data_IF_250783326509
#
_entry.id   IF_250783326509
#
_cell.length_a   1.000
_cell.length_b   1.000
_cell.length_c   1.000
_cell.angle_alpha   90.00
_cell.angle_beta   90.00
_cell.angle_gamma   90.00
#
_symmetry.space_group_name_H-M   'P 1'
#
loop_
_entity.id
_entity.type
_entity.pdbx_description
1 polymer ?
#
# COMPACT_ATOMS: atom_id res chain seq x y z
N UNK A 1 -25.99 -3.89 -52.65
CA UNK A 1 -26.49 -3.30 -51.37
C UNK A 1 -26.86 -4.99 -50.84
N UNK A 2 -26.05 -6.00 -50.89
CA UNK A 2 -26.67 -6.80 -49.21
C UNK A 2 -27.22 -6.10 -47.84
N UNK A 3 -28.33 -5.78 -47.95
CA UNK A 3 -28.38 -5.63 -46.15
C UNK A 3 -28.07 -6.32 -45.40
N UNK A 4 -27.37 -6.66 -44.50
CA UNK A 4 -27.11 -7.61 -43.85
C UNK A 4 -28.09 -7.19 -42.17
N UNK A 5 -28.62 -9.04 -42.47
CA UNK A 5 -30.01 -9.40 -41.50
C UNK A 5 -29.94 -8.86 -40.13
N UNK A 6 -30.64 -8.41 -39.22
CA UNK A 6 -30.66 -7.39 -38.08
C UNK A 6 -29.89 -8.51 -37.17
N UNK A 7 -30.22 -9.55 -37.32
CA UNK A 7 -29.60 -10.38 -36.16
C UNK A 7 -28.08 -10.70 -36.94
N UNK A 8 -27.73 -10.66 -37.89
CA UNK A 8 -26.15 -10.10 -37.70
C UNK A 8 -25.60 -8.86 -37.21
N UNK A 9 -26.16 -7.81 -37.35
CA UNK A 9 -25.88 -6.69 -36.99
C UNK A 9 -26.06 -7.29 -35.43
N UNK A 10 -26.96 -7.68 -34.88
CA UNK A 10 -26.92 -7.81 -33.54
C UNK A 10 -26.07 -8.50 -32.63
N UNK A 11 -25.80 -9.76 -34.03
CA UNK A 11 -24.25 -10.84 -33.25
C UNK A 11 -23.14 -10.01 -33.36
N UNK A 12 -23.16 -8.84 -34.30
CA UNK A 12 -21.85 -7.62 -33.85
C UNK A 12 -21.79 -6.37 -33.24
N UNK A 13 -23.10 -6.52 -32.93
CA UNK A 13 -22.87 -5.50 -31.59
C UNK A 13 -23.01 -6.75 -30.25
N UNK A 14 -23.32 -7.45 -29.99
CA UNK A 14 -22.65 -8.08 -28.80
C UNK A 14 -21.23 -8.61 -28.32
N UNK A 15 -20.86 -8.34 -30.00
CA UNK A 15 -19.11 -8.50 -29.66
C UNK A 15 -18.20 -6.87 -29.17
N UNK A 16 -19.13 -6.02 -28.97
CA UNK A 16 -18.73 -4.74 -28.80
C UNK A 16 -18.91 -5.31 -26.97
N UNK A 17 -20.09 -5.45 -26.66
CA UNK A 17 -20.62 -5.59 -25.20
C UNK A 17 -19.31 -6.28 -25.00
N UNK A 18 -18.74 -7.41 -25.33
CA UNK A 18 -17.24 -7.98 -24.66
C UNK A 18 -15.98 -7.48 -24.19
N UNK A 19 -16.13 -5.96 -24.44
CA UNK A 19 -14.67 -5.25 -24.51
C UNK A 19 -15.00 -4.44 -23.49
N UNK A 20 -14.26 -4.55 -22.09
CA UNK A 20 -14.20 -3.92 -21.00
C UNK A 20 -15.63 -2.30 -21.19
N UNK A 21 -16.18 -2.52 -20.02
CA UNK A 21 -17.24 -1.53 -19.63
C UNK A 21 -16.36 0.16 -19.72
N UNK A 22 -16.58 0.75 -20.75
CA UNK A 22 -15.36 2.13 -20.59
C UNK A 22 -15.36 2.92 -19.28
N UNK A 23 -14.12 3.77 -19.02
CA UNK A 23 -13.98 3.87 -17.02
C UNK A 23 -15.24 4.74 -16.98
N UNK A 24 -16.19 4.79 -16.09
CA UNK A 24 -17.23 5.07 -15.37
C UNK A 24 -16.79 6.50 -15.18
N UNK A 25 -17.15 7.55 -15.47
CA UNK A 25 -16.68 8.61 -15.17
C UNK A 25 -17.46 9.56 -13.99
N UNK A 26 -17.16 10.33 -12.98
CA UNK A 26 -17.07 10.71 -11.45
C UNK A 26 -17.99 11.96 -12.25
N UNK A 27 -18.70 12.75 -11.05
CA UNK A 27 -19.36 14.32 -11.50
C UNK A 27 -18.06 14.62 -11.41
N UNK A 28 -18.14 16.17 -12.25
CA UNK A 28 -17.14 17.55 -12.20
C UNK A 28 -16.88 17.73 -10.87
N UNK A 29 -15.47 18.04 -10.63
CA UNK A 29 -15.10 18.68 -9.84
C UNK A 29 -14.81 20.66 -10.55
N UNK A 30 -14.89 21.19 -9.13
CA UNK A 30 -14.09 22.65 -9.48
C UNK A 30 -13.34 22.81 -10.41
N UNK A 31 -13.58 23.79 -11.64
CA UNK A 31 -12.54 23.90 -13.06
C UNK A 31 -11.47 24.35 -12.80
N UNK A 32 -11.01 25.57 -11.84
CA UNK A 32 -9.46 25.85 -11.30
C UNK A 32 -8.97 24.43 -10.97
N UNK A 33 -9.77 23.42 -10.04
CA UNK A 33 -8.96 22.36 -9.37
C UNK A 33 -8.39 21.33 -10.53
N UNK A 34 -9.66 20.97 -11.41
CA UNK A 34 -9.42 20.05 -12.20
C UNK A 34 -8.50 20.73 -13.28
N UNK A 35 -8.07 21.83 -13.71
CA UNK A 35 -7.04 22.13 -14.82
C UNK A 35 -6.00 22.03 -14.06
N UNK A 36 -5.80 22.06 -12.53
CA UNK A 36 -4.68 22.24 -12.12
C UNK A 36 -3.81 20.66 -12.10
N UNK A 37 -5.18 19.77 -11.91
CA UNK A 37 -4.51 18.50 -11.84
C UNK A 37 -4.06 18.24 -13.19
N UNK A 38 -4.72 18.39 -14.33
CA UNK A 38 -4.75 18.10 -15.48
C UNK A 38 -2.95 18.65 -15.78
N UNK A 39 -2.99 20.10 -15.38
CA UNK A 39 -1.99 20.26 -16.14
C UNK A 39 0.03 19.68 -15.14
N UNK A 40 -0.49 18.98 -14.08
CA UNK A 40 0.38 18.81 -13.31
C UNK A 40 0.48 16.97 -12.97
N UNK A 41 -0.77 16.44 -13.74
CA UNK A 41 -0.75 15.26 -12.64
C UNK A 41 0.41 14.03 -13.38
N UNK A 42 0.82 13.71 -14.13
CA UNK A 42 2.14 13.66 -15.09
C UNK A 42 3.84 14.43 -14.81
N UNK A 43 3.63 15.35 -14.06
CA UNK A 43 4.75 16.13 -14.09
C UNK A 43 5.58 15.68 -13.00
N UNK A 44 7.15 15.67 -13.30
CA UNK A 44 8.02 15.52 -11.83
C UNK A 44 7.59 16.98 -11.02
N UNK A 45 7.66 16.24 -9.63
CA UNK A 45 7.81 17.34 -8.43
C UNK A 45 8.96 17.51 -8.32
N UNK A 46 9.44 18.53 -7.82
CA UNK A 46 10.43 19.25 -6.96
C UNK A 46 10.67 18.48 -6.08
N UNK A 47 11.58 18.01 -6.10
CA UNK A 47 12.28 17.23 -4.71
C UNK A 47 12.38 17.84 -3.41
N UNK A 48 12.61 19.22 -3.60
CA UNK A 48 12.85 19.92 -2.17
C UNK A 48 11.54 20.13 -1.92
N UNK A 49 10.80 21.07 -2.37
CA UNK A 49 9.15 21.02 -2.22
C UNK A 49 8.58 19.71 -1.45
N UNK A 50 8.29 18.68 -2.36
CA UNK A 50 8.39 16.81 -1.77
C UNK A 50 8.86 16.92 -0.11
N UNK A 51 10.01 17.25 -0.17
CA UNK A 51 10.55 16.98 1.52
C UNK A 51 10.18 18.00 2.40
N UNK A 52 10.10 19.34 2.07
CA UNK A 52 9.36 19.97 2.67
C UNK A 52 8.23 19.53 3.02
N UNK A 53 7.27 19.86 2.18
CA UNK A 53 5.93 19.11 2.55
C UNK A 53 6.04 17.68 3.50
N UNK A 54 6.79 17.32 3.24
CA UNK A 54 6.84 15.82 3.86
C UNK A 54 6.97 15.72 5.73
N UNK A 55 8.09 17.01 5.65
CA UNK A 55 8.48 17.58 7.04
C UNK A 55 7.36 18.05 7.79
N UNK A 56 6.11 18.86 6.65
CA UNK A 56 5.55 19.80 7.58
C UNK A 56 4.51 19.02 8.71
N UNK A 57 4.48 17.69 7.84
CA UNK A 57 3.19 16.69 9.01
C UNK A 57 3.61 16.02 9.88
N UNK A 58 3.82 16.13 11.24
CA UNK A 58 3.79 14.96 11.97
C UNK A 58 2.94 13.60 12.79
N UNK A 59 3.60 12.68 12.73
CA UNK A 59 3.42 11.44 13.27
C UNK A 59 2.01 11.73 14.49
N UNK A 60 0.46 11.81 14.61
CA UNK A 60 -0.09 11.66 15.84
C UNK A 60 0.42 10.83 16.83
N UNK A 61 0.65 11.64 18.27
CA UNK A 61 1.42 10.98 19.46
C UNK A 61 0.49 9.62 19.14
N UNK A 62 -0.94 9.64 19.68
CA UNK A 62 -1.81 8.77 19.60
C UNK A 62 -1.74 7.40 18.56
N UNK A 63 -1.26 7.80 17.34
CA UNK A 63 -0.95 6.84 16.58
C UNK A 63 0.22 6.37 15.97
N UNK A 64 0.86 5.70 17.48
CA UNK A 64 2.55 4.30 17.81
C UNK A 64 2.64 3.67 16.06
N UNK A 65 1.51 3.20 15.80
CA UNK A 65 1.77 2.03 14.45
C UNK A 65 2.03 2.17 13.47
N UNK A 66 1.69 4.09 12.83
CA UNK A 66 1.65 4.43 11.77
C UNK A 66 3.63 5.56 11.66
N UNK A 67 4.27 3.95 11.46
CA UNK A 67 5.74 3.90 10.62
C UNK A 67 5.69 3.39 9.36
N UNK A 68 7.02 3.69 8.77
CA UNK A 68 7.69 2.19 7.78
C UNK A 68 8.30 1.30 8.42
N UNK A 69 8.12 0.03 7.74
CA UNK A 69 8.84 -1.16 8.12
C UNK A 69 10.01 -1.02 7.95
N UNK A 70 11.23 -1.09 8.28
CA UNK A 70 12.75 -1.60 8.14
C UNK A 70 12.74 -2.84 7.53
N UNK A 71 13.38 -3.39 6.62
CA UNK A 71 14.19 -4.19 6.35
C UNK A 71 15.21 -4.80 7.97
N UNK A 72 15.20 -6.28 8.51
CA UNK A 72 15.72 -6.74 9.76
C UNK A 72 17.08 -6.63 9.46
N UNK A 73 18.29 -6.00 10.07
CA UNK A 73 19.41 -5.69 10.16
C UNK A 73 20.29 -6.74 10.12
N UNK A 74 19.56 -7.90 10.73
CA UNK A 74 20.25 -9.15 10.56
C UNK A 74 20.04 -10.15 9.37
N UNK A 75 19.27 -9.59 8.22
CA UNK A 75 19.15 -9.85 6.55
C UNK A 75 19.65 -8.97 6.09
N UNK A 76 19.90 -8.04 6.25
CA UNK A 76 19.72 -6.81 5.34
C UNK A 76 21.43 -6.84 4.31
N UNK A 77 22.49 -7.35 4.68
CA UNK A 77 23.71 -7.27 4.72
C UNK A 77 23.76 -8.83 4.03
N UNK A 78 22.80 -9.74 3.73
CA UNK A 78 22.86 -10.83 3.19
C UNK A 78 22.07 -10.93 1.71
N UNK A 79 21.15 -9.41 1.99
CA UNK A 79 20.86 -8.88 0.55
C UNK A 79 21.35 -8.82 -0.84
N UNK A 80 21.23 -8.99 -2.22
CA UNK A 80 21.84 -8.88 -2.95
C UNK A 80 21.73 -7.34 -3.20
N UNK A 81 22.66 -6.41 -3.77
CA UNK A 81 22.94 -5.27 -3.76
C UNK A 81 21.44 -4.46 -4.20
N UNK A 82 21.11 -4.91 -5.67
CA UNK A 82 20.33 -4.69 -6.18
C UNK A 82 18.60 -5.04 -5.41
N UNK A 83 18.43 -5.52 -4.56
CA UNK A 83 17.53 -5.91 -3.89
C UNK A 83 17.50 -4.85 -3.08
N UNK A 84 18.15 -4.54 -2.38
CA UNK A 84 18.64 -4.01 -1.01
C UNK A 84 18.29 -1.85 -1.58
N UNK A 85 18.92 -1.97 -2.77
CA UNK A 85 18.56 -0.74 -3.60
C UNK A 85 16.85 -0.25 -3.95
N UNK A 86 16.23 -1.50 -4.42
CA UNK A 86 15.05 -1.78 -4.44
C UNK A 86 14.08 -1.07 -3.64
N UNK A 87 14.10 -2.23 -2.35
CA UNK A 87 13.95 -2.00 -1.25
C UNK A 87 13.82 -0.55 -0.60
N UNK A 88 15.03 0.40 -0.76
CA UNK A 88 15.05 1.38 0.03
C UNK A 88 14.43 2.71 -0.86
N UNK A 89 14.12 1.98 -2.29
CA UNK A 89 13.02 3.39 -3.22
C UNK A 89 11.71 3.08 -2.42
N UNK A 90 11.19 1.20 -2.04
CA UNK A 90 10.14 1.24 -1.86
C UNK A 90 9.82 2.01 -0.21
N UNK A 91 10.85 2.05 0.48
CA UNK A 91 10.21 2.64 1.95
C UNK A 91 10.60 3.94 1.76
N UNK A 92 11.32 4.90 0.48
CA UNK A 92 10.72 6.19 0.11
C UNK A 92 9.71 6.40 -0.27
N UNK A 93 8.74 5.74 -0.77
CA UNK A 93 8.00 5.72 -1.76
C UNK A 93 6.45 5.54 -0.58
N UNK A 94 6.50 4.19 0.13
CA UNK A 94 5.66 3.69 1.67
C UNK A 94 5.92 4.81 2.44
N UNK A 95 7.05 5.80 2.49
CA UNK A 95 6.81 6.90 3.56
C UNK A 95 6.34 8.21 2.89
N UNK A 96 6.16 8.56 1.55
CA UNK A 96 5.62 9.50 1.27
C UNK A 96 4.28 9.47 1.75
N UNK A 97 3.86 8.45 1.09
CA UNK A 97 2.15 7.24 0.86
C UNK A 97 2.06 8.26 2.53
N UNK A 98 2.57 7.23 3.74
CA UNK A 98 2.41 7.63 5.42
C UNK A 98 2.50 9.30 5.67
N UNK A 99 3.29 9.94 5.13
CA UNK A 99 3.24 11.77 5.48
C UNK A 99 2.08 12.42 4.73
N UNK A 100 1.45 11.78 3.78
CA UNK A 100 0.46 11.77 3.10
C UNK A 100 -0.97 11.14 3.71
N UNK A 101 -0.86 10.26 4.74
CA UNK A 101 -1.72 9.93 5.44
C UNK A 101 -1.68 10.92 6.49
N UNK A 102 -0.98 11.19 7.53
CA UNK A 102 -1.04 12.26 8.49
C UNK A 102 -2.03 13.41 8.21
N UNK A 103 -1.88 14.50 7.28
CA UNK A 103 -2.64 15.82 7.40
C UNK A 103 -4.30 14.93 7.09
N UNK A 104 -4.34 13.84 6.30
CA UNK A 104 -5.70 13.27 6.33
C UNK A 104 -6.14 12.70 7.51
N UNK A 105 -5.70 12.51 8.61
CA UNK A 105 -6.17 12.16 9.88
C UNK A 105 -6.61 13.36 10.57
N UNK A 106 -5.33 14.05 10.25
CA UNK A 106 -5.67 16.06 10.89
C UNK A 106 -7.08 16.43 10.26
N UNK A 107 -7.22 15.82 9.06
CA UNK A 107 -9.07 16.44 8.43
C UNK A 107 -9.95 15.85 9.33
N UNK A 108 -9.71 14.79 9.07
CA UNK A 108 -10.85 13.64 9.80
C UNK A 108 -10.97 14.12 11.39
N UNK A 109 -9.61 14.32 11.89
CA UNK A 109 -9.96 14.49 13.56
C UNK A 109 -10.89 16.53 13.73
N UNK A 110 -10.82 17.11 12.46
CA UNK A 110 -11.24 18.26 12.26
C UNK A 110 -12.27 18.48 12.28
N UNK A 111 -12.72 17.17 11.07
CA UNK A 111 -14.25 16.98 10.84
C UNK A 111 -15.13 16.71 11.71
N UNK A 112 -14.49 15.34 12.86
CA UNK A 112 -15.12 14.99 14.04
C UNK A 112 -15.54 16.06 15.09
N UNK A 113 -14.35 17.16 15.00
CA UNK A 113 -14.76 18.30 15.98
C UNK A 113 -15.54 19.40 15.79
N UNK A 114 -15.80 19.23 14.26
CA UNK A 114 -16.83 20.00 13.50
C UNK A 114 -18.31 19.70 14.11
N UNK A 115 -18.38 18.22 13.71
CA UNK A 115 -19.38 17.14 13.43
C UNK A 115 -20.20 17.78 15.38
N UNK A 116 -19.42 17.74 16.43
CA UNK A 116 -19.68 17.22 17.40
C UNK A 116 -20.07 18.43 18.34
N UNK A 117 -19.18 19.79 17.72
CA UNK A 117 -19.71 21.22 17.75
C UNK A 117 -20.98 21.58 17.32
N UNK A 118 -21.66 20.83 16.28
CA UNK A 118 -22.58 21.52 15.40
C UNK A 118 -22.13 22.94 14.37
N UNK A 119 -20.99 23.29 14.17
CA UNK A 119 -20.38 24.26 13.43
C UNK A 119 -20.16 24.39 12.24
N UNK A 120 -20.87 24.82 11.06
CA UNK A 120 -20.21 25.28 9.61
C UNK A 120 -21.03 24.19 8.79
N UNK A 121 -20.94 22.96 8.36
CA UNK A 121 -21.45 22.42 7.63
C UNK A 121 -22.93 21.92 8.09
N UNK A 122 -23.91 21.45 7.16
CA UNK A 122 -25.10 20.45 7.56
C UNK A 122 -24.69 19.34 8.22
N UNK A 123 -25.27 18.49 8.75
CA UNK A 123 -25.10 17.25 9.06
C UNK A 123 -25.11 16.34 8.30
N UNK A 124 -25.24 16.26 7.22
CA UNK A 124 -25.88 15.61 5.75
C UNK A 124 -24.32 15.94 5.32
N UNK A 125 -23.81 17.04 4.94
CA UNK A 125 -22.59 17.42 4.54
C UNK A 125 -21.22 16.92 5.33
N UNK A 126 -21.58 16.95 6.45
CA UNK A 126 -20.72 16.59 7.43
C UNK A 126 -20.28 15.17 7.27
N UNK A 127 -21.46 14.12 7.30
CA UNK A 127 -21.27 13.03 6.86
C UNK A 127 -20.71 12.04 5.79
N UNK A 128 -21.26 13.21 4.87
CA UNK A 128 -20.63 13.05 3.15
C UNK A 128 -19.06 13.13 3.40
N UNK A 129 -18.85 14.53 4.11
CA UNK A 129 -17.29 14.54 4.11
C UNK A 129 -16.41 13.54 4.90
N UNK A 130 -17.23 13.08 6.03
CA UNK A 130 -16.22 11.75 7.02
C UNK A 130 -16.63 10.74 5.94
N UNK A 131 -16.95 10.19 5.38
CA UNK A 131 -17.13 8.87 4.57
C UNK A 131 -15.98 9.47 3.29
N UNK A 132 -15.78 10.01 2.87
CA UNK A 132 -14.63 10.24 1.81
C UNK A 132 -13.67 10.63 2.39
N UNK A 133 -13.24 11.08 3.48
CA UNK A 133 -11.85 10.74 4.31
C UNK A 133 -11.29 9.41 4.93
N UNK A 134 -12.53 9.07 5.41
CA UNK A 134 -12.92 7.81 6.06
C UNK A 134 -12.25 6.68 4.61
N UNK A 135 -12.67 6.46 3.83
CA UNK A 135 -12.41 5.93 2.47
C UNK A 135 -11.60 6.32 1.98
N UNK A 136 -11.00 7.41 1.76
CA UNK A 136 -9.21 7.99 1.38
C UNK A 136 -8.65 7.39 2.12
N UNK A 137 -8.59 7.52 3.81
CA UNK A 137 -7.86 6.56 4.37
C UNK A 137 -7.68 5.30 4.56
N UNK A 138 -8.81 4.39 4.39
CA UNK A 138 -8.68 2.82 4.45
C UNK A 138 -7.92 2.13 2.85
N UNK A 139 -8.18 3.18 1.59
CA UNK A 139 -7.69 2.89 0.51
C UNK A 139 -5.91 3.19 0.45
N UNK A 140 -5.62 4.04 1.34
CA UNK A 140 -4.47 4.85 1.48
C UNK A 140 -3.49 3.50 2.48
N UNK A 141 -4.66 3.13 3.34
CA UNK A 141 -4.13 2.24 4.47
C UNK A 141 -3.66 0.73 3.69
N UNK A 142 -4.65 0.82 2.65
CA UNK A 142 -4.89 -1.33 2.66
C UNK A 142 -3.09 -1.19 1.11
N UNK A 143 -2.85 0.00 0.30
CA UNK A 143 -1.60 0.15 -0.56
C UNK A 143 -0.75 0.30 0.68
N UNK A 144 -0.51 0.74 1.60
CA UNK A 144 0.15 1.46 2.23
C UNK A 144 0.93 -0.18 3.32
N UNK A 145 -0.14 -1.38 3.65
CA UNK A 145 0.17 -2.49 4.01
C UNK A 145 0.49 -3.09 2.88
N UNK A 146 -0.43 -3.25 1.68
CA UNK A 146 0.32 -4.24 0.27
C UNK A 146 1.65 -4.25 0.00
N UNK A 147 1.98 -2.81 -0.18
CA UNK A 147 3.62 -2.06 -0.44
C UNK A 147 4.60 -3.10 0.74
N UNK A 148 4.30 -3.12 1.81
CA UNK A 148 4.76 -3.98 2.77
C UNK A 148 5.13 -5.57 2.81
N UNK A 149 4.16 -6.26 1.78
CA UNK A 149 3.91 -7.80 1.84
C UNK A 149 4.42 -7.82 0.59
N UNK A 150 4.59 -6.90 -0.54
CA UNK A 150 5.31 -6.70 -1.72
C UNK A 150 7.08 -6.61 -1.15
N UNK A 151 7.23 -6.08 -0.74
CA UNK A 151 8.67 -5.73 -0.41
C UNK A 151 9.24 -7.28 0.62
N UNK A 152 8.38 -7.65 1.76
CA UNK A 152 9.01 -8.99 1.84
C UNK A 152 9.09 -10.24 0.96
N UNK A 153 8.29 -9.98 -0.32
CA UNK A 153 8.23 -11.19 -1.22
C UNK A 153 9.17 -10.60 -2.60
N UNK A 154 9.81 -9.44 -2.49
CA UNK A 154 11.22 -9.35 -3.27
C UNK A 154 11.90 -9.63 -2.60
N UNK A 155 12.46 -9.53 -1.01
CA UNK A 155 13.71 -9.53 -0.21
C UNK A 155 13.31 -11.33 0.09
N UNK A 156 12.46 -12.14 -0.24
CA UNK A 156 12.20 -13.68 -0.08
C UNK A 156 12.97 -14.00 -0.97
N UNK A 157 13.07 -13.65 -2.62
CA UNK A 157 14.18 -14.15 -3.49
C UNK A 157 15.34 -14.41 -3.50
N UNK A 158 15.99 -13.52 -2.75
CA UNK A 158 17.32 -13.34 -1.94
C UNK A 158 17.81 -14.42 -0.87
N UNK A 159 16.93 -15.16 0.07
CA UNK A 159 17.44 -15.96 1.26
C UNK A 159 16.96 -17.36 0.58
N UNK A 160 17.63 -18.38 1.40
CA UNK A 160 17.22 -19.74 1.29
C UNK A 160 15.89 -20.21 1.05
N UNK A 161 15.57 -21.04 0.08
CA UNK A 161 13.99 -21.27 0.60
C UNK A 161 13.40 -22.24 1.62
N UNK A 162 14.67 -22.73 2.61
CA UNK A 162 14.60 -23.21 3.53
C UNK A 162 13.63 -22.17 4.56
N UNK A 163 14.19 -20.84 4.74
CA UNK A 163 13.18 -19.57 5.56
C UNK A 163 11.56 -19.46 4.78
N UNK A 164 11.49 -20.36 4.47
CA UNK A 164 9.78 -20.53 3.69
C UNK A 164 9.21 -19.76 4.72
N UNK A 165 9.11 -20.38 5.78
CA UNK A 165 8.29 -19.84 6.67
C UNK A 165 8.39 -19.02 7.40
N UNK A 166 9.47 -18.02 7.06
CA UNK A 166 9.42 -16.72 7.47
C UNK A 166 8.43 -15.64 7.03
N UNK A 167 7.84 -16.20 5.81
CA UNK A 167 7.45 -14.90 4.93
C UNK A 167 5.68 -15.44 5.43
N UNK A 168 5.19 -16.52 6.08
CA UNK A 168 3.86 -16.32 6.44
C UNK A 168 3.41 -15.21 6.69
N UNK A 169 2.00 -15.09 6.95
CA UNK A 169 1.19 -13.83 7.57
C UNK A 169 1.11 -13.73 8.87
N UNK A 170 1.30 -15.09 9.25
CA UNK A 170 0.96 -15.51 11.02
C UNK A 170 2.31 -14.36 11.45
N UNK A 171 3.53 -13.85 10.78
CA UNK A 171 4.40 -12.88 11.23
C UNK A 171 4.14 -11.60 10.91
N UNK A 172 3.37 -10.98 12.24
CA UNK A 172 3.39 -9.75 11.93
C UNK A 172 4.18 -8.92 11.46
N UNK A 173 3.54 -7.70 10.80
CA UNK A 173 4.82 -6.77 9.98
C UNK A 173 4.75 -5.57 11.55
N UNK A 174 6.17 -5.33 12.30
CA UNK A 174 6.32 -4.90 12.88
C UNK A 174 7.04 -2.99 12.58
N UNK A 175 8.18 -2.66 13.45
CA UNK A 175 8.83 -2.09 13.26
C UNK A 175 9.93 -2.57 12.02
N UNK A 176 10.10 -3.96 12.46
CA UNK A 176 10.85 -5.19 11.45
C UNK A 176 9.93 -5.49 10.48
N UNK A 177 10.30 -5.46 9.13
CA UNK A 177 9.36 -6.16 8.08
C UNK A 177 9.05 -7.00 8.15
N UNK A 178 10.03 -8.16 9.07
CA UNK A 178 9.85 -9.28 8.76
C UNK A 178 9.64 -10.19 10.50
N UNK A 179 8.90 -8.92 11.56
CA UNK A 179 9.06 -9.11 12.99
C UNK A 179 9.99 -8.87 13.51
N UNK A 180 9.94 -9.27 15.02
CA UNK A 180 10.89 -8.82 15.86
C UNK A 180 11.87 -9.68 16.04
N UNK A 181 11.16 -11.27 16.29
CA UNK A 181 12.11 -12.35 16.71
C UNK A 181 12.43 -13.04 15.68
N UNK A 182 12.84 -12.75 14.62
CA UNK A 182 12.98 -13.22 13.28
C UNK A 182 14.82 -14.29 13.58
N UNK A 183 15.43 -13.77 14.21
CA UNK A 183 17.12 -14.34 14.39
C UNK A 183 16.39 -15.67 15.22
N UNK A 184 15.62 -15.50 16.51
CA UNK A 184 14.86 -16.87 17.03
C UNK A 184 14.30 -17.63 16.10
N UNK A 185 13.47 -17.18 14.95
CA UNK A 185 12.75 -18.14 14.32
C UNK A 185 13.97 -18.58 13.32
N UNK A 186 14.68 -18.18 13.20
CA UNK A 186 15.55 -18.75 12.00
C UNK A 186 16.65 -20.02 12.25
N UNK A 187 17.23 -19.63 13.72
CA UNK A 187 17.79 -21.02 14.87
C UNK A 187 17.26 -22.28 14.75
N UNK A 188 15.81 -21.70 14.85
CA UNK A 188 14.68 -22.86 15.15
C UNK A 188 14.11 -23.17 13.85
N UNK A 189 14.33 -22.90 12.92
CA UNK A 189 14.55 -23.38 11.12
C UNK A 189 15.48 -24.05 11.18
N UNK A 190 16.39 -23.88 11.68
CA UNK A 190 17.52 -24.55 11.32
C UNK A 190 18.09 -25.72 12.17
N UNK A 191 17.64 -25.83 12.63
CA UNK A 191 17.35 -26.60 14.59
C UNK A 191 16.62 -28.16 13.77
N UNK A 192 15.09 -27.53 13.42
CA UNK A 192 14.46 -28.29 12.99
C UNK A 192 14.95 -28.85 11.95
N UNK A 193 15.47 -28.57 10.95
CA UNK A 193 15.47 -28.88 9.49
C UNK A 193 17.66 -29.80 10.04
N UNK A 194 17.93 -29.46 11.11
CA UNK A 194 18.95 -30.79 11.54
C UNK A 194 18.58 -32.05 11.83
N UNK A 195 17.86 -31.85 13.23
CA UNK A 195 16.56 -32.51 13.69
C UNK A 195 15.89 -33.81 12.60
N UNK A 196 15.31 -33.31 11.84
CA UNK A 196 15.20 -33.94 10.74
C UNK A 196 15.69 -34.77 9.59
N UNK A 197 17.14 -33.78 9.40
CA UNK A 197 17.93 -34.72 7.81
C UNK A 197 18.07 -36.12 9.53
N UNK A 198 18.99 -35.53 10.60
CA UNK A 198 19.02 -37.47 11.60
C UNK A 198 18.15 -38.10 11.66
N UNK A 199 16.82 -37.84 11.14
CA UNK A 199 15.49 -38.78 11.41
C UNK A 199 15.49 -39.40 10.43
N UNK A 200 15.86 -38.69 9.21
CA UNK A 200 15.50 -39.67 7.73
C UNK A 200 16.41 -40.19 7.09
N UNK A 201 18.12 -40.23 7.87
CA UNK A 201 19.49 -40.41 7.70
C UNK A 201 19.36 -41.58 8.42
N UNK A 202 18.45 -42.50 8.76
CA UNK A 202 18.40 -43.99 9.52
C UNK A 202 17.45 -44.92 8.88
N UNK A 203 16.82 -44.62 7.74
CA UNK A 203 16.15 -45.87 7.10
C UNK A 203 16.79 -45.60 5.65
N UNK A 204 17.94 -46.67 5.67
CA UNK A 204 18.11 -47.37 4.46
C UNK A 204 19.13 -48.22 5.06
#
# INVERSE_FOLDING_TARGET
DVDADDDTIAVLASLKEFREDADKSGPKIHEELAKHVMDNFHGRTCEEKAKTLAKKYDRPSNCEQCFVPKTNESVWPSLKKKTQDLDAKLQRLQNFQLKAMYPTLQLFDKLFGAAANKKGMTHAETVQCLNLVKDSFQLLQVAFTDMSYRRRYLIKGDLKPSYKQLWNDTNKITKNLLGDNLDTKMKEIEMSAQLSGKLTSKSS
#
